data_IF_477813391409
#
_entry.id   IF_477813391409
#
_cell.length_a   1.000
_cell.length_b   1.000
_cell.length_c   1.000
_cell.angle_alpha   90.00
_cell.angle_beta   90.00
_cell.angle_gamma   90.00
#
_symmetry.space_group_name_H-M   'P 1'
#
loop_
_entity.id
_entity.type
_entity.pdbx_description
1 polymer ?
#
# COMPACT_ATOMS: atom_id res chain seq x y z
N UNK A 1 4.31 6.60 19.41
CA UNK A 1 2.98 7.58 19.35
C UNK A 1 1.39 6.80 19.70
N UNK A 2 0.74 6.81 20.36
CA UNK A 2 -0.28 5.80 20.58
C UNK A 2 -1.30 6.60 19.85
N UNK A 3 -2.10 6.16 18.81
CA UNK A 3 -3.83 6.57 18.38
C UNK A 3 -4.92 6.29 19.51
N UNK A 4 -5.63 6.70 19.34
CA UNK A 4 -7.39 6.45 19.99
C UNK A 4 -7.67 5.52 18.98
N UNK A 5 -7.64 4.97 17.87
CA UNK A 5 -7.48 3.49 17.61
C UNK A 5 -6.98 2.11 17.85
N UNK A 6 -6.03 2.72 18.98
CA UNK A 6 -5.05 1.79 19.31
C UNK A 6 -3.69 1.49 18.68
N UNK A 7 -3.81 1.81 17.54
CA UNK A 7 -2.57 1.66 16.17
C UNK A 7 -1.17 3.05 16.63
N UNK A 8 -0.13 2.17 16.88
CA UNK A 8 1.14 2.82 17.13
C UNK A 8 1.93 2.62 16.36
N UNK A 9 2.24 4.53 15.71
CA UNK A 9 3.31 4.94 15.49
C UNK A 9 5.04 5.05 15.70
N UNK A 10 5.50 4.06 15.05
CA UNK A 10 7.08 4.01 15.69
C UNK A 10 7.92 4.97 14.63
N UNK A 11 9.18 5.55 14.97
CA UNK A 11 9.87 6.43 13.86
C UNK A 11 11.46 5.79 14.76
N UNK A 12 11.98 5.44 13.17
CA UNK A 12 13.21 5.06 13.72
C UNK A 12 14.29 6.07 13.53
N UNK A 13 15.27 5.60 13.84
CA UNK A 13 16.46 6.76 13.22
C UNK A 13 17.88 5.88 13.32
N UNK A 14 18.44 6.04 11.43
CA UNK A 14 19.64 5.07 11.61
C UNK A 14 20.65 5.68 12.13
N UNK A 15 21.93 4.73 11.86
CA UNK A 15 23.05 5.90 12.31
C UNK A 15 23.53 6.86 11.26
N UNK A 16 23.26 6.96 10.67
CA UNK A 16 23.17 8.35 9.51
C UNK A 16 22.43 9.46 9.93
N UNK A 17 21.25 9.20 10.84
CA UNK A 17 20.84 9.80 11.26
C UNK A 17 19.52 10.70 10.29
N UNK A 18 19.23 9.84 9.97
CA UNK A 18 17.96 9.81 8.70
C UNK A 18 16.76 8.71 9.40
N UNK A 19 15.05 9.57 8.79
CA UNK A 19 14.41 8.63 9.93
C UNK A 19 13.19 8.11 8.97
N UNK A 20 12.58 7.01 9.38
CA UNK A 20 11.64 6.55 8.66
C UNK A 20 10.75 5.74 9.48
N UNK A 21 9.92 5.20 9.48
CA UNK A 21 8.55 5.01 10.03
C UNK A 21 7.78 3.50 9.89
N UNK A 22 7.26 3.18 11.21
CA UNK A 22 6.44 1.82 11.57
C UNK A 22 5.40 1.96 12.04
N UNK A 23 4.42 0.99 11.43
CA UNK A 23 2.88 1.51 11.94
C UNK A 23 2.17 0.10 12.69
N UNK A 24 2.11 -0.05 13.81
CA UNK A 24 1.23 -1.21 14.16
C UNK A 24 0.08 -0.78 14.39
N UNK A 25 -1.12 -1.69 13.85
CA UNK A 25 -2.31 -1.68 13.93
C UNK A 25 -3.14 -3.17 13.54
N UNK A 26 -4.30 -3.01 14.15
CA UNK A 26 -5.80 -4.11 14.13
C UNK A 26 -6.38 -3.66 13.48
N UNK A 27 -7.00 -4.27 12.28
CA UNK A 27 -8.09 -4.14 11.37
C UNK A 27 -9.40 -4.62 12.56
N UNK A 28 -10.49 -3.87 12.82
CA UNK A 28 -11.84 -4.15 13.55
C UNK A 28 -12.21 -6.09 12.94
N UNK A 29 -12.87 -6.72 13.53
CA UNK A 29 -13.51 -7.68 13.17
C UNK A 29 -14.59 -7.56 12.38
N UNK A 30 -14.85 -7.92 11.09
CA UNK A 30 -15.62 -7.67 10.24
C UNK A 30 -16.82 -9.26 10.22
N UNK A 31 -18.08 -8.88 10.21
CA UNK A 31 -19.08 -10.50 10.16
C UNK A 31 -18.63 -11.27 11.77
N UNK A 32 -18.48 -11.03 12.52
CA UNK A 32 -18.11 -11.53 14.16
C UNK A 32 -17.16 -12.84 13.36
N UNK A 33 -15.80 -12.37 12.60
CA UNK A 33 -15.07 -13.52 12.58
C UNK A 33 -13.76 -13.00 13.10
N UNK A 34 -13.41 -13.35 14.41
CA UNK A 34 -12.03 -12.89 15.19
C UNK A 34 -10.76 -12.64 13.96
N UNK A 35 -10.67 -10.81 14.52
CA UNK A 35 -9.20 -11.11 13.73
C UNK A 35 -7.91 -11.57 14.49
N UNK A 36 -7.44 -13.08 13.90
CA UNK A 36 -6.27 -13.59 14.30
C UNK A 36 -5.03 -13.07 14.22
N UNK A 37 -4.89 -11.68 13.81
CA UNK A 37 -3.79 -10.95 13.07
C UNK A 37 -3.82 -9.52 13.31
N UNK A 38 -2.24 -9.10 13.25
CA UNK A 38 -1.97 -7.67 13.50
C UNK A 38 -1.53 -7.25 12.39
N UNK A 39 -1.09 -6.10 12.07
CA UNK A 39 -0.48 -5.15 10.57
C UNK A 39 0.80 -4.65 10.97
N UNK A 40 1.85 -5.08 10.72
CA UNK A 40 3.23 -4.00 10.78
C UNK A 40 3.02 -3.27 9.34
N UNK A 41 3.04 -2.31 9.06
CA UNK A 41 3.39 -1.49 7.56
C UNK A 41 4.41 -1.03 8.22
N UNK A 42 5.58 -1.27 7.43
CA UNK A 42 7.07 -0.58 7.11
C UNK A 42 7.35 0.49 6.49
N UNK A 43 8.56 0.96 6.14
CA UNK A 43 8.80 1.84 5.21
C UNK A 43 9.84 0.94 4.16
N UNK A 44 10.28 1.41 3.15
CA UNK A 44 11.04 0.63 2.30
C UNK A 44 12.49 1.62 1.92
N UNK A 45 12.16 2.85 2.25
CA UNK A 45 12.83 4.12 1.81
C UNK A 45 12.68 5.49 2.84
N UNK A 46 13.93 5.73 3.09
CA UNK A 46 13.91 7.52 3.91
C UNK A 46 13.87 8.33 2.70
N UNK A 47 12.36 8.49 2.89
CA UNK A 47 11.62 9.43 1.92
C UNK A 47 11.55 8.52 0.87
N UNK A 48 11.34 9.56 -0.26
CA UNK A 48 10.66 8.89 -1.53
C UNK A 48 10.65 10.07 -2.77
N UNK A 49 11.16 9.30 -4.03
CA UNK A 49 11.27 9.92 -5.28
C UNK A 49 10.43 10.54 -6.30
N UNK A 50 9.37 9.76 -6.10
CA UNK A 50 7.74 9.70 -6.69
C UNK A 50 6.99 11.37 -6.54
N UNK A 51 7.28 12.18 -5.45
CA UNK A 51 6.69 12.94 -4.97
C UNK A 51 4.94 13.51 -5.56
N UNK A 52 4.63 12.27 -5.76
CA UNK A 52 2.97 12.32 -5.40
C UNK A 52 2.20 13.43 -4.71
N UNK A 53 1.42 14.05 -5.01
CA UNK A 53 1.30 15.56 -4.37
C UNK A 53 0.78 15.33 -3.47
N UNK A 54 -0.09 14.03 -3.26
CA UNK A 54 -0.95 14.08 -2.02
C UNK A 54 0.04 13.54 -0.31
N UNK A 55 1.06 12.89 -0.80
CA UNK A 55 2.09 12.90 -0.23
C UNK A 55 3.03 13.22 0.75
N UNK A 56 3.11 12.85 1.98
CA UNK A 56 3.96 13.96 2.70
C UNK A 56 5.16 13.50 2.56
N UNK A 57 5.71 12.12 2.59
CA UNK A 57 7.01 11.60 2.15
C UNK A 57 7.73 11.86 1.09
N UNK A 58 6.81 12.11 -0.12
CA UNK A 58 7.20 13.04 -0.90
C UNK A 58 7.36 14.04 -1.43
N UNK A 59 7.17 14.87 -0.37
CA UNK A 59 7.51 16.12 0.26
C UNK A 59 8.82 16.48 1.02
N UNK A 60 9.29 15.50 1.51
CA UNK A 60 10.71 15.10 2.15
C UNK A 60 11.76 14.57 1.00
N UNK A 61 11.23 14.38 0.38
CA UNK A 61 12.78 13.89 -1.03
C UNK A 61 12.92 12.98 -0.42
N UNK A 62 13.75 12.50 -1.41
CA UNK A 62 14.58 10.79 -1.36
C UNK A 62 15.66 10.78 -0.71
N UNK A 63 16.25 10.60 0.34
CA UNK A 63 18.23 10.18 0.84
C UNK A 63 18.47 8.95 0.39
N UNK A 64 18.30 7.50 0.46
CA UNK A 64 18.63 6.61 0.11
C UNK A 64 17.16 5.26 0.26
N UNK A 65 17.60 4.18 0.71
CA UNK A 65 16.93 2.89 0.46
C UNK A 65 17.41 2.44 1.49
N UNK A 66 16.23 1.95 2.15
CA UNK A 66 16.24 0.95 3.17
C UNK A 66 16.68 -0.67 2.86
N UNK A 67 17.92 -0.81 3.71
CA UNK A 67 18.45 -2.44 3.20
C UNK A 67 17.16 -3.29 3.73
N UNK A 68 17.53 -4.62 3.12
CA UNK A 68 16.49 -5.47 3.60
C UNK A 68 16.77 -5.85 5.44
N UNK A 69 17.98 -5.33 5.73
CA UNK A 69 18.61 -5.78 7.52
C UNK A 69 17.42 -4.43 8.13
N UNK A 70 17.31 -3.50 7.70
CA UNK A 70 16.79 -2.65 8.16
C UNK A 70 15.41 -2.66 8.19
N UNK A 71 14.75 -3.30 7.73
CA UNK A 71 13.07 -3.69 7.29
C UNK A 71 13.21 -4.48 8.19
N UNK A 72 13.76 -5.20 8.58
CA UNK A 72 14.07 -6.93 9.40
C UNK A 72 13.90 -6.50 10.90
N UNK A 73 14.85 -5.15 10.82
CA UNK A 73 14.79 -4.74 12.05
C UNK A 73 13.55 -4.20 12.56
N UNK A 74 12.99 -3.47 11.73
CA UNK A 74 11.71 -2.36 11.90
C UNK A 74 10.52 -3.76 12.37
N UNK A 75 10.16 -4.68 11.78
CA UNK A 75 9.75 -5.87 12.33
C UNK A 75 9.83 -6.72 13.45
N UNK A 76 11.13 -6.69 13.55
CA UNK A 76 11.74 -6.99 14.99
C UNK A 76 11.16 -5.89 16.06
N UNK A 77 11.76 -5.38 15.81
CA UNK A 77 11.51 -3.71 17.32
C UNK A 77 10.08 -3.31 17.19
N UNK A 78 9.15 -3.61 15.94
CA UNK A 78 8.16 -3.43 16.22
C UNK A 78 6.84 -4.75 17.62
N UNK A 79 7.51 -5.81 16.84
CA UNK A 79 7.63 -7.03 17.67
C UNK A 79 7.56 -7.10 18.90
N UNK A 80 8.26 -6.66 19.35
CA UNK A 80 9.35 -6.87 20.76
C UNK A 80 8.76 -6.10 21.21
N UNK A 81 8.26 -5.01 21.10
CA UNK A 81 7.82 -4.10 21.86
C UNK A 81 6.33 -4.09 22.31
N UNK A 82 5.26 -4.55 21.29
CA UNK A 82 4.25 -4.50 21.07
C UNK A 82 3.91 -6.45 22.34
N UNK A 83 4.60 -7.47 22.33
CA UNK A 83 4.67 -8.64 22.90
C UNK A 83 4.83 -7.70 24.63
N UNK A 84 5.76 -7.47 24.66
CA UNK A 84 6.46 -6.51 25.90
C UNK A 84 5.27 -5.72 26.70
N UNK A 85 4.89 -5.11 25.62
CA UNK A 85 3.27 -4.23 26.07
C UNK A 85 2.13 -5.10 26.26
N UNK A 86 2.10 -6.45 26.12
CA UNK A 86 0.76 -7.32 25.97
C UNK A 86 0.13 -6.67 25.25
N UNK A 87 0.03 -6.07 24.37
CA UNK A 87 -0.74 -5.57 22.96
C UNK A 87 -0.75 -6.59 22.18
N UNK A 88 0.21 -7.69 21.86
CA UNK A 88 0.35 -9.12 21.22
C UNK A 88 0.78 -9.75 21.60
N UNK A 89 -0.01 -11.09 21.99
CA UNK A 89 0.94 -12.72 21.93
C UNK A 89 2.06 -13.00 21.16
N UNK A 90 2.75 -13.74 21.47
CA UNK A 90 4.10 -13.70 20.75
C UNK A 90 3.71 -14.72 19.64
N UNK A 91 2.50 -15.44 20.06
CA UNK A 91 2.31 -16.54 18.99
C UNK A 91 1.00 -16.13 17.73
N UNK A 92 0.68 -14.67 18.09
CA UNK A 92 -0.39 -14.12 17.12
C UNK A 92 0.49 -13.85 15.98
N UNK A 93 -0.03 -14.41 14.71
CA UNK A 93 -0.08 -14.50 13.55
C UNK A 93 0.06 -12.82 13.01
N UNK A 94 1.00 -12.25 11.77
CA UNK A 94 0.66 -11.03 11.51
C UNK A 94 1.04 -10.96 10.01
N UNK A 95 0.41 -9.83 9.31
CA UNK A 95 1.01 -9.31 7.90
C UNK A 95 2.22 -8.05 8.10
N UNK A 96 3.06 -8.50 7.32
CA UNK A 96 4.41 -7.50 6.75
C UNK A 96 4.01 -6.82 5.98
N UNK A 97 3.33 -4.99 5.87
CA UNK A 97 2.51 -4.66 4.93
C UNK A 97 3.67 -3.23 4.51
N UNK A 98 4.28 -3.23 3.23
CA UNK A 98 5.02 -2.67 2.60
C UNK A 98 4.25 -1.32 2.43
N UNK A 99 3.75 -0.23 2.99
CA UNK A 99 3.14 0.37 2.37
C UNK A 99 3.33 1.94 3.16
N UNK A 100 4.44 1.90 3.91
CA UNK A 100 5.22 3.50 4.55
C UNK A 100 6.03 4.31 3.91
N UNK A 101 6.95 4.54 4.13
CA UNK A 101 7.84 5.45 3.65
C UNK A 101 8.55 4.87 2.47
N UNK A 102 8.50 5.43 1.20
CA UNK A 102 9.22 5.18 -0.18
C UNK A 102 8.39 4.47 -1.47
N UNK A 103 9.11 4.05 -2.13
CA UNK A 103 8.78 3.37 -3.20
C UNK A 103 9.17 2.23 -3.20
N UNK A 104 8.99 0.72 -2.99
CA UNK A 104 9.10 -0.19 -2.77
C UNK A 104 9.72 -0.79 -4.29
N UNK A 105 9.35 -0.95 -5.43
CA UNK A 105 9.66 -1.37 -6.62
C UNK A 105 11.36 -0.66 -6.79
N UNK A 106 11.23 0.56 -6.51
CA UNK A 106 12.24 1.58 -6.75
C UNK A 106 13.51 1.07 -5.98
N UNK A 107 13.30 0.24 -5.18
CA UNK A 107 14.40 -0.47 -3.78
C UNK A 107 14.01 -1.83 -4.01
N UNK A 108 13.95 -2.40 -5.46
CA UNK A 108 13.07 -4.37 -5.33
C UNK A 108 14.45 -5.02 -4.80
N UNK A 109 15.63 -4.73 -5.32
CA UNK A 109 16.21 -5.75 -4.58
C UNK A 109 16.75 -6.21 -2.92
N UNK A 110 16.14 -4.78 -2.40
CA UNK A 110 16.34 -5.26 -1.01
C UNK A 110 14.85 -5.70 -0.53
N UNK A 111 14.07 -5.19 -1.41
CA UNK A 111 12.32 -5.75 -0.96
C UNK A 111 12.70 -7.31 -1.12
N UNK A 112 13.15 -8.15 -2.58
CA UNK A 112 13.34 -9.32 -2.77
C UNK A 112 13.87 -10.13 -1.42
N UNK A 113 15.16 -9.30 -1.33
CA UNK A 113 15.50 -10.37 -0.30
C UNK A 113 14.88 -10.74 1.14
N UNK A 114 14.46 -9.01 1.31
CA UNK A 114 12.96 -8.91 2.89
C UNK A 114 11.99 -9.84 2.79
N UNK A 115 11.43 -10.18 1.65
CA UNK A 115 10.19 -10.90 1.34
C UNK A 115 10.98 -12.19 1.74
N UNK A 116 11.90 -12.59 0.81
CA UNK A 116 11.94 -13.96 0.89
C UNK A 116 12.77 -14.74 2.34
N UNK A 117 13.55 -13.54 3.00
CA UNK A 117 14.07 -14.27 4.24
C UNK A 117 13.26 -13.79 5.25
N UNK A 118 11.95 -12.77 5.36
CA UNK A 118 10.85 -12.94 6.50
C UNK A 118 9.76 -14.37 6.22
N UNK A 119 9.60 -14.38 5.03
CA UNK A 119 8.86 -15.38 4.24
C UNK A 119 9.12 -16.97 4.82
N UNK A 120 10.64 -17.44 4.86
CA UNK A 120 11.52 -18.00 4.90
C UNK A 120 11.30 -18.55 6.70
N UNK A 121 11.70 -17.67 7.45
CA UNK A 121 12.39 -17.26 9.02
C UNK A 121 11.26 -17.67 9.72
N UNK A 122 10.34 -16.74 9.79
CA UNK A 122 9.10 -16.43 10.31
C UNK A 122 7.57 -17.30 9.92
N UNK A 123 7.53 -18.21 10.42
CA UNK A 123 6.21 -18.97 10.33
C UNK A 123 4.54 -18.38 10.68
N UNK A 124 4.71 -17.31 11.59
CA UNK A 124 3.60 -16.43 12.01
C UNK A 124 3.51 -15.69 10.68
N UNK A 125 4.35 -15.20 10.15
CA UNK A 125 3.85 -14.18 8.68
C UNK A 125 2.83 -14.89 7.58
N UNK A 126 1.72 -13.92 8.07
CA UNK A 126 1.01 -14.21 7.01
C UNK A 126 0.40 -14.06 5.74
N UNK A 127 1.08 -12.53 4.82
CA UNK A 127 1.21 -12.07 3.75
C UNK A 127 2.01 -10.85 3.83
N UNK A 128 2.37 -10.43 2.74
CA UNK A 128 2.91 -9.25 2.64
C UNK A 128 2.29 -8.63 1.43
N UNK A 129 1.62 -7.71 2.13
CA UNK A 129 1.23 -6.26 1.08
C UNK A 129 2.19 -5.45 0.44
N UNK A 130 2.29 -5.68 -0.85
CA UNK A 130 3.10 -4.92 -1.29
C UNK A 130 2.11 -3.37 -1.79
N UNK A 131 2.77 -2.05 -2.12
CA UNK A 131 2.02 -1.15 -2.57
C UNK A 131 3.07 -0.31 -3.85
N UNK A 132 2.89 -0.02 -5.04
CA UNK A 132 3.19 0.70 -5.66
C UNK A 132 2.70 1.58 -6.52
N UNK A 133 3.36 2.49 -6.68
CA UNK A 133 2.97 3.61 -7.65
C UNK A 133 2.97 3.25 -9.45
N UNK A 134 3.66 1.82 -8.98
CA UNK A 134 3.43 1.03 -10.61
C UNK A 134 4.92 1.88 -11.76
N UNK A 135 5.77 0.84 -11.33
CA UNK A 135 6.94 1.50 -11.98
C UNK A 135 6.64 0.29 -12.93
N UNK A 136 6.24 0.07 -14.34
CA UNK A 136 5.97 -0.43 -15.43
C UNK A 136 7.07 -1.89 -15.47
N UNK A 137 8.51 -1.21 -15.73
CA UNK A 137 9.33 -2.20 -16.09
C UNK A 137 9.36 -3.45 -15.43
N UNK A 138 9.46 -3.16 -13.49
CA UNK A 138 9.46 -3.49 -12.31
C UNK A 138 8.34 -4.34 -11.85
N UNK A 139 7.09 -4.81 -12.63
CA UNK A 139 5.92 -5.18 -12.07
C UNK A 139 6.42 -6.65 -12.92
N UNK A 140 6.91 -7.41 -13.86
CA UNK A 140 7.34 -8.31 -13.76
C UNK A 140 8.20 -9.36 -13.06
N UNK A 141 9.10 -8.24 -12.73
CA UNK A 141 9.64 -8.76 -11.32
C UNK A 141 9.52 -9.01 -10.35
N UNK A 142 8.56 -8.28 -9.89
CA UNK A 142 7.14 -8.36 -8.91
C UNK A 142 6.66 -10.44 -8.38
N UNK A 143 6.02 -10.08 -10.13
CA UNK A 143 5.36 -11.21 -10.52
C UNK A 143 6.57 -12.36 -10.31
N UNK A 144 7.42 -12.60 -10.76
CA UNK A 144 8.06 -13.44 -10.15
C UNK A 144 8.56 -13.75 -8.81
N UNK A 145 8.69 -12.79 -8.10
CA UNK A 145 8.33 -13.15 -6.51
C UNK A 145 7.41 -13.78 -5.92
N UNK A 146 6.17 -13.23 -6.37
CA UNK A 146 4.75 -13.64 -6.28
C UNK A 146 4.95 -15.18 -6.45
N UNK A 147 5.73 -15.76 -7.85
CA UNK A 147 5.55 -16.88 -7.61
C UNK A 147 6.38 -17.69 -7.22
N UNK A 148 7.72 -17.32 -6.88
CA UNK A 148 8.36 -17.80 -5.46
C UNK A 148 7.88 -17.80 -3.70
N UNK A 149 7.06 -16.70 -3.52
CA UNK A 149 6.35 -16.90 -2.36
C UNK A 149 4.94 -16.08 -2.54
N UNK A 150 4.10 -16.96 -1.85
CA UNK A 150 2.50 -17.20 -2.73
C UNK A 150 1.85 -16.23 -1.78
N UNK A 151 2.39 -15.42 -0.54
CA UNK A 151 1.73 -14.95 0.75
C UNK A 151 1.86 -13.53 0.32
N UNK A 152 2.55 -13.61 -0.98
CA UNK A 152 2.85 -11.54 -1.59
C UNK A 152 1.08 -11.31 -1.25
N UNK A 153 0.83 -10.01 -1.66
CA UNK A 153 -0.47 -9.22 -1.97
C UNK A 153 0.40 -7.78 -2.91
N UNK A 154 -0.17 -7.64 -4.29
CA UNK A 154 0.13 -6.79 -5.18
C UNK A 154 -1.00 -5.03 -5.06
N UNK A 155 -0.23 -4.23 -4.51
CA UNK A 155 -1.42 -3.36 -4.61
C UNK A 155 -0.76 -2.17 -5.47
N UNK A 156 -1.63 -1.57 -6.07
CA UNK A 156 -1.18 -0.07 -7.55
C UNK A 156 -1.80 1.07 -7.00
N UNK A 157 -1.74 2.11 -6.67
CA UNK A 157 -1.87 3.15 -6.60
C UNK A 157 -2.45 3.70 -8.38
N UNK A 158 -3.92 4.24 -8.07
CA UNK A 158 -4.72 4.30 -9.16
C UNK A 158 -5.56 5.85 -9.04
N UNK A 159 -5.17 6.55 -8.39
CA UNK A 159 -5.97 7.58 -8.18
C UNK A 159 -7.03 8.92 -8.81
N UNK A 160 -6.79 7.63 -10.34
CA UNK A 160 -7.45 8.82 -10.87
C UNK A 160 -8.00 7.70 -12.25
N UNK A 161 -8.95 7.91 -13.20
CA UNK A 161 -9.25 7.05 -14.13
C UNK A 161 -8.28 8.33 -15.79
N UNK A 162 -7.87 9.25 -15.39
CA UNK A 162 -7.77 10.17 -16.62
C UNK A 162 -6.05 10.81 -16.50
N UNK A 163 -5.21 10.02 -17.52
CA UNK A 163 -4.35 10.77 -17.46
C UNK A 163 -3.64 11.74 -17.01
N UNK A 164 -4.43 12.86 -17.48
CA UNK A 164 -3.83 14.13 -16.94
C UNK A 164 -4.14 14.86 -15.69
N UNK A 165 -5.20 14.30 -15.03
CA UNK A 165 -5.34 14.55 -13.63
C UNK A 165 -4.41 13.45 -13.00
N UNK A 166 -4.17 12.19 -13.13
CA UNK A 166 -2.69 10.91 -12.73
C UNK A 166 -1.86 11.56 -12.68
N UNK A 167 -1.34 12.74 -13.87
CA UNK A 167 -0.08 12.96 -14.21
C UNK A 167 -0.08 14.25 -12.61
N UNK A 168 -1.06 15.29 -12.62
CA UNK A 168 -0.62 16.14 -11.67
C UNK A 168 -0.24 15.69 -10.39
N UNK A 169 -1.56 14.29 -10.04
CA UNK A 169 -1.37 13.54 -8.49
C UNK A 169 -0.23 12.98 -9.02
N UNK A 170 0.36 11.84 -9.19
CA UNK A 170 1.39 11.66 -9.82
C UNK A 170 2.37 11.07 -10.63
N UNK A 171 3.62 12.13 -10.57
CA UNK A 171 3.96 12.21 -11.72
C UNK A 171 4.54 11.35 -12.53
N UNK A 172 4.70 9.70 -12.00
CA UNK A 172 5.29 9.01 -12.34
C UNK A 172 4.63 8.56 -13.98
N UNK A 173 3.31 8.96 -13.84
CA UNK A 173 2.16 8.45 -15.20
C UNK A 173 2.93 9.60 -16.46
N UNK A 174 3.51 10.68 -16.25
CA UNK A 174 3.93 10.81 -17.23
C UNK A 174 5.31 10.04 -18.35
N UNK A 175 5.93 8.94 -17.08
CA UNK A 175 6.50 7.97 -17.84
C UNK A 175 5.47 6.70 -18.43
N UNK A 176 4.77 6.75 -17.22
CA UNK A 176 3.89 5.12 -17.58
C UNK A 176 2.75 5.51 -16.92
N UNK A 177 1.99 5.94 -18.66
CA UNK A 177 0.31 6.31 -18.60
C UNK A 177 -0.78 4.92 -18.01
N UNK A 178 -1.77 5.31 -17.74
CA UNK A 178 -2.67 3.68 -17.09
C UNK A 178 -2.19 3.13 -17.97
N UNK A 179 -3.17 3.13 -19.10
CA UNK A 179 -2.93 2.24 -19.94
C UNK A 179 -1.64 1.47 -19.65
N UNK A 180 -0.34 1.61 -19.92
CA UNK A 180 0.45 0.76 -19.75
C UNK A 180 0.61 0.25 -18.49
N UNK A 181 0.33 1.15 -17.47
CA UNK A 181 -0.07 0.40 -16.07
C UNK A 181 -1.02 -0.44 -15.65
N UNK A 182 -1.95 -0.61 -16.72
CA UNK A 182 -2.84 -1.56 -16.27
C UNK A 182 -2.48 -2.95 -17.35
N UNK A 183 -2.19 -2.71 -17.93
CA UNK A 183 -1.68 -3.60 -19.46
C UNK A 183 -0.18 -4.53 -18.39
N UNK A 184 0.32 -3.57 -17.75
CA UNK A 184 1.70 -4.53 -16.88
C UNK A 184 0.85 -5.23 -15.66
N UNK A 185 -0.06 -4.50 -15.08
CA UNK A 185 -0.76 -5.14 -13.82
C UNK A 185 -1.73 -6.62 -14.33
N UNK A 186 -2.28 -6.74 -16.05
CA UNK A 186 -3.36 -7.40 -15.90
C UNK A 186 -2.27 -8.75 -16.41
N UNK A 187 -1.24 -8.39 -17.09
CA UNK A 187 0.45 -9.31 -17.00
C UNK A 187 0.59 -10.12 -15.75
N UNK A 188 0.82 -9.04 -14.81
CA UNK A 188 0.90 -9.93 -13.37
C UNK A 188 -0.12 -10.70 -12.66
N UNK A 189 -1.47 -10.31 -13.26
CA UNK A 189 -2.51 -11.32 -12.98
C UNK A 189 -2.45 -12.53 -13.66
N UNK A 190 -1.97 -12.65 -15.31
CA UNK A 190 -1.82 -14.04 -15.67
C UNK A 190 -0.31 -14.93 -15.06
N UNK A 191 0.20 -13.69 -14.89
CA UNK A 191 1.46 -14.92 -14.62
C UNK A 191 1.21 -15.44 -12.99
N UNK A 192 0.46 -14.81 -12.58
CA UNK A 192 0.18 -15.25 -11.03
C UNK A 192 -1.02 -15.93 -10.60
N UNK A 193 -1.82 -15.60 -11.48
CA UNK A 193 -3.25 -16.00 -11.07
C UNK A 193 -3.74 -15.16 -9.64
N UNK A 194 -2.84 -14.15 -9.32
CA UNK A 194 -3.54 -13.32 -8.21
C UNK A 194 -3.50 -11.71 -9.15
N UNK A 195 -5.38 -11.59 -8.73
CA UNK A 195 -5.85 -9.96 -8.62
C UNK A 195 -5.07 -9.41 -8.08
N UNK A 196 -4.54 -8.04 -9.20
CA UNK A 196 -4.40 -6.86 -8.50
C UNK A 196 -5.08 -6.44 -8.16
N UNK A 197 -4.71 -5.39 -6.42
CA UNK A 197 -5.63 -4.51 -6.04
C UNK A 197 -5.53 -3.19 -6.26
N UNK A 198 -5.71 -2.65 -7.00
CA UNK A 198 -6.34 -0.91 -7.55
C UNK A 198 -6.83 0.13 -5.97
N UNK A 199 -5.56 0.48 -5.65
CA UNK A 199 -5.38 1.60 -4.31
C UNK A 199 -6.15 3.18 -5.25
N UNK A 200 -7.40 3.08 -4.27
CA UNK A 200 -7.97 4.60 -5.35
C UNK A 200 -8.60 5.26 -3.95
N UNK A 201 -7.06 6.14 -3.71
CA UNK A 201 -7.81 7.04 -2.41
C UNK A 201 -8.43 8.67 -3.22
N UNK A 202 -9.84 8.50 -2.62
CA UNK A 202 -10.58 9.52 -2.38
C UNK A 202 -9.99 10.46 -1.90
N UNK A 203 -10.22 11.78 -2.89
CA UNK A 203 -9.99 13.13 -2.51
C UNK A 203 -10.81 14.21 -2.65
N UNK A 204 -11.47 15.02 -2.33
CA UNK A 204 -13.18 16.26 -2.49
C UNK A 204 -12.80 16.67 -3.28
N UNK A 205 -13.35 17.00 -4.41
CA UNK A 205 -14.00 17.68 -5.55
C UNK A 205 -12.26 17.78 -6.39
N UNK A 206 -12.01 16.88 -6.00
CA UNK A 206 -10.88 16.01 -7.23
C UNK A 206 -11.38 14.79 -7.97
N UNK A 207 -11.14 14.22 -7.06
CA UNK A 207 -11.40 12.47 -7.90
C UNK A 207 -12.81 11.55 -7.59
N UNK A 208 -13.47 12.24 -6.72
CA UNK A 208 -15.04 11.87 -5.95
C UNK A 208 -15.75 11.87 -6.94
N UNK A 209 -16.02 12.79 -8.22
CA UNK A 209 -17.38 12.68 -8.74
C UNK A 209 -17.84 11.50 -9.10
N UNK A 210 -19.30 12.20 -9.17
CA UNK A 210 -20.06 10.78 -10.22
C UNK A 210 -19.62 10.30 -11.52
N UNK A 211 -19.08 10.91 -12.09
CA UNK A 211 -18.38 11.19 -13.52
C UNK A 211 -17.11 10.49 -12.87
N UNK A 212 -16.09 10.47 -12.29
CA UNK A 212 -14.91 9.81 -11.88
C UNK A 212 -15.25 8.61 -11.62
N UNK A 213 -16.67 8.27 -10.74
CA UNK A 213 -17.14 6.59 -10.03
C UNK A 213 -17.10 6.16 -11.99
N UNK A 214 -18.14 6.76 -12.56
CA UNK A 214 -18.49 6.09 -13.88
C UNK A 214 -17.56 5.58 -14.52
N UNK A 215 -16.47 6.33 -15.20
CA UNK A 215 -15.42 6.25 -15.67
C UNK A 215 -14.09 4.93 -15.12
N UNK A 216 -14.38 5.14 -13.68
CA UNK A 216 -13.51 4.47 -13.23
C UNK A 216 -13.95 2.79 -13.42
N UNK A 217 -15.31 2.43 -13.44
CA UNK A 217 -16.30 1.28 -13.41
C UNK A 217 -15.80 0.90 -15.10
N UNK A 218 -16.08 1.72 -15.65
CA UNK A 218 -15.86 1.33 -17.24
C UNK A 218 -14.17 0.75 -17.50
N UNK A 219 -13.60 1.77 -16.57
CA UNK A 219 -11.47 1.18 -16.82
C UNK A 219 -11.63 -0.07 -15.88
N UNK A 220 -11.77 -0.72 -14.97
CA UNK A 220 -11.77 -1.69 -14.66
C UNK A 220 -12.31 -3.22 -14.93
N UNK A 221 -11.39 -3.82 -15.30
CA UNK A 221 -11.61 -5.29 -15.77
C UNK A 221 -12.07 -6.15 -14.71
N UNK A 222 -12.73 -6.84 -13.98
CA UNK A 222 -12.95 -7.55 -12.54
C UNK A 222 -12.63 -8.81 -12.85
N UNK A 223 -12.35 -9.19 -14.03
CA UNK A 223 -11.46 -10.57 -13.95
C UNK A 223 -9.91 -10.11 -13.20
N UNK A 224 -9.42 -9.16 -13.60
CA UNK A 224 -8.01 -8.91 -13.30
C UNK A 224 -7.90 -8.02 -12.11
N UNK A 225 -8.78 -7.64 -11.57
CA UNK A 225 -8.55 -6.55 -10.38
C UNK A 225 -9.52 -5.99 -9.53
N UNK A 226 -9.59 -6.13 -8.32
CA UNK A 226 -10.10 -5.39 -7.14
C UNK A 226 -10.01 -4.34 -6.89
N UNK A 227 -10.55 -3.50 -6.36
CA UNK A 227 -10.51 -1.88 -6.04
C UNK A 227 -10.72 -1.71 -4.09
N UNK A 228 -9.34 -1.14 -3.71
CA UNK A 228 -9.42 -0.46 -2.11
C UNK A 228 -9.66 0.61 -2.44
N UNK A 229 -10.71 1.25 -1.88
CA UNK A 229 -11.00 2.93 -1.50
C UNK A 229 -10.16 3.13 -0.41
N UNK A 230 -9.70 4.28 -0.41
CA UNK A 230 -9.16 4.95 0.90
C UNK A 230 -9.77 6.40 0.69
N UNK A 231 -9.95 6.84 1.99
CA UNK A 231 -10.09 8.35 2.12
C UNK A 231 -8.93 9.55 2.41
N UNK A 232 -8.55 10.24 1.40
CA UNK A 232 -7.46 10.74 1.81
C UNK A 232 -7.01 11.65 3.66
N UNK A 233 -6.27 11.20 4.18
CA UNK A 233 -5.73 12.63 5.71
C UNK A 233 -5.10 13.53 5.23
N UNK A 234 -5.94 14.00 6.23
CA UNK A 234 -5.24 15.65 5.82
C UNK A 234 -3.94 15.50 6.48
N UNK A 235 -3.03 16.55 5.54
CA UNK A 235 -1.88 16.35 5.88
C UNK A 235 -1.09 17.76 6.89
N UNK A 236 -0.23 18.11 6.74
CA UNK A 236 0.14 19.80 7.28
C UNK A 236 0.22 20.83 6.41
N UNK A 237 0.20 20.27 5.14
CA UNK A 237 0.25 21.53 4.15
C UNK A 237 -1.14 21.49 3.10
N UNK A 238 -1.98 20.93 3.68
CA UNK A 238 -3.58 21.14 3.60
C UNK A 238 -4.18 21.43 1.89
N UNK A 239 -3.31 20.79 1.05
CA UNK A 239 -3.69 21.45 -0.43
C UNK A 239 -4.84 20.44 -1.00
N UNK A 240 -5.52 19.84 -0.15
CA UNK A 240 -6.13 18.47 -0.79
C UNK A 240 -7.33 18.34 0.95
N UNK A 241 -8.84 17.95 0.56
CA UNK A 241 -9.56 18.18 1.91
C UNK A 241 -10.19 16.12 1.52
N UNK A 242 -10.12 15.67 2.75
CA UNK A 242 -10.69 14.32 3.02
C UNK A 242 -12.66 14.55 2.56
N UNK A 243 -12.53 13.56 1.73
CA UNK A 243 -14.20 13.49 1.55
C UNK A 243 -14.69 12.80 3.13
N UNK A 244 -15.92 12.88 2.64
CA UNK A 244 -16.91 12.41 3.84
C UNK A 244 -16.96 10.78 3.66
N UNK A 245 -17.18 9.80 4.31
CA UNK A 245 -17.07 8.30 4.57
C UNK A 245 -18.19 8.49 3.78
N UNK A 246 -19.61 8.70 3.58
CA UNK A 246 -20.36 8.58 2.56
C UNK A 246 -20.32 8.58 1.14
N UNK A 247 -19.07 9.44 0.53
CA UNK A 247 -18.51 9.05 -0.79
C UNK A 247 -17.84 7.57 -0.94
N UNK A 248 -17.06 7.15 -0.13
CA UNK A 248 -16.46 6.13 -0.15
C UNK A 248 -17.64 4.77 -0.29
N UNK A 249 -18.51 5.06 -0.01
CA UNK A 249 -19.85 4.17 0.85
C UNK A 249 -20.54 4.08 -0.63
N UNK A 250 -20.95 5.08 -1.07
CA UNK A 250 -21.36 5.11 -2.81
C UNK A 250 -20.72 4.95 -3.92
N UNK A 251 -19.47 4.61 -3.24
CA UNK A 251 -18.29 4.26 -4.64
C UNK A 251 -17.76 2.77 -4.04
N UNK A 252 -17.98 2.11 -3.24
CA UNK A 252 -18.27 0.66 -2.98
C UNK A 252 -19.19 0.14 -3.49
N UNK A 253 -20.33 0.32 -2.88
CA UNK A 253 -21.70 -0.42 -3.37
C UNK A 253 -21.56 -0.47 -5.52
N UNK A 254 -21.24 0.96 -6.07
CA UNK A 254 -21.46 1.17 -7.02
C UNK A 254 -20.74 0.33 -7.84
N UNK A 255 -19.42 0.08 -7.29
CA UNK A 255 -18.23 -0.72 -7.78
C UNK A 255 -18.88 -2.27 -7.22
N UNK A 256 -19.22 -2.52 -6.76
CA UNK A 256 -19.72 -3.84 -6.30
C UNK A 256 -20.60 -4.45 -7.32
N UNK A 257 -21.81 -3.64 -7.09
CA UNK A 257 -23.25 -3.48 -8.48
C UNK A 257 -22.69 -4.09 -10.22
N UNK A 258 -21.82 -3.00 -10.23
CA UNK A 258 -21.01 -3.73 -11.50
C UNK A 258 -19.40 -4.60 -11.41
N UNK A 259 -20.05 -5.88 -10.45
CA UNK A 259 -19.28 -7.08 -10.43
C UNK A 259 -17.94 -6.66 -9.80
N UNK A 260 -17.18 -5.24 -9.40
CA UNK A 260 -16.27 -5.22 -8.78
C UNK A 260 -16.04 -5.28 -7.78
N UNK A 261 -15.23 -6.32 -7.10
CA UNK A 261 -14.51 -7.16 -5.81
C UNK A 261 -14.10 -5.49 -5.06
N UNK A 262 -14.52 -4.69 -4.46
CA UNK A 262 -14.27 -3.62 -3.40
C UNK A 262 -14.32 -3.87 -1.92
N UNK A 263 -13.41 -2.98 -1.09
CA UNK A 263 -13.28 -2.50 -0.02
C UNK A 263 -12.58 -1.31 0.55
N UNK A 264 -13.60 -0.73 1.74
CA UNK A 264 -12.54 0.87 1.85
C UNK A 264 -11.82 0.43 3.39
#
# INVERSE_FOLDING_TARGET
LVSSDGSIKYIFKNHNGYYCEAIYYRLEPKNNVPYERYHICISSQFGCKMRCSFCDTGNLGFCHNLSYAEMLDEINLVRQDIIKTDAENASTKYSAVIMGMGEPLNNFENINKFCTTLSTKDTRLKTIPISSVGIVPLIPKLAQLQNQLTNIKFFVSLHSPYDEQHSQIMPINKQYNISSLLSACRQYHLDTNTKVTLSYMLIEGVNDSEKHLNDLIKLINPDHFKVQLLLYNNTTDAKFIRPIIDTAQIFNERLKRNGISSII
#
